data_IF_509786135713
#
_entry.id   IF_509786135713
#
_cell.length_a   1.000
_cell.length_b   1.000
_cell.length_c   1.000
_cell.angle_alpha   90.00
_cell.angle_beta   90.00
_cell.angle_gamma   90.00
#
_symmetry.space_group_name_H-M   'P 1'
#
loop_
_entity.id
_entity.type
_entity.pdbx_description
1 polymer ?
#
# COMPACT_ATOMS: atom_id res chain seq x y z
N UNK A 1 -3.81 -12.78 -16.85
CA UNK A 1 -4.46 -11.98 -17.11
C UNK A 1 -6.08 -11.92 -16.04
N UNK A 2 -5.55 -10.81 -14.97
CA UNK A 2 -7.79 -11.29 -13.94
C UNK A 2 -7.98 -10.46 -15.02
N UNK A 3 -9.02 -11.23 -15.58
CA UNK A 3 -10.28 -9.96 -15.78
C UNK A 3 -11.28 -9.51 -14.70
N UNK A 4 -12.13 -8.64 -14.86
CA UNK A 4 -13.01 -7.73 -13.96
C UNK A 4 -13.95 -9.00 -13.31
N UNK A 5 -14.52 -10.02 -13.64
CA UNK A 5 -15.55 -10.93 -12.84
C UNK A 5 -14.81 -11.54 -12.01
N UNK A 6 -13.11 -11.83 -12.38
CA UNK A 6 -12.23 -12.64 -11.29
C UNK A 6 -11.81 -11.68 -10.58
N UNK A 7 -11.88 -10.09 -11.15
CA UNK A 7 -11.22 -9.49 -9.73
C UNK A 7 -12.25 -9.45 -8.34
N UNK A 8 -14.20 -9.62 -8.77
CA UNK A 8 -15.01 -9.43 -7.98
C UNK A 8 -14.72 -11.06 -6.89
N UNK A 9 -14.66 -12.08 -7.77
CA UNK A 9 -14.88 -13.38 -7.07
C UNK A 9 -13.21 -13.72 -5.87
N UNK A 10 -12.39 -12.74 -6.48
CA UNK A 10 -11.46 -12.53 -5.16
C UNK A 10 -11.59 -12.03 -4.16
N UNK A 11 -12.46 -10.91 -4.46
CA UNK A 11 -12.30 -9.89 -3.40
C UNK A 11 -13.45 -10.23 -2.54
N UNK A 12 -14.62 -10.90 -3.41
CA UNK A 12 -15.51 -11.63 -2.26
C UNK A 12 -14.94 -13.13 -1.67
N UNK A 13 -14.16 -13.76 -1.61
CA UNK A 13 -13.68 -14.39 -1.39
C UNK A 13 -12.38 -13.90 -0.01
N UNK A 14 -11.82 -12.98 -0.23
CA UNK A 14 -11.29 -12.20 0.87
C UNK A 14 -12.44 -11.43 1.83
N UNK A 15 -13.09 -11.32 1.62
CA UNK A 15 -14.21 -10.67 2.69
C UNK A 15 -14.68 -11.71 3.77
N UNK A 16 -14.50 -13.08 3.21
CA UNK A 16 -14.92 -13.97 3.82
C UNK A 16 -13.75 -15.12 4.41
N UNK A 17 -12.49 -14.00 4.54
CA UNK A 17 -11.08 -14.64 5.38
C UNK A 17 -10.31 -15.96 4.31
N UNK A 18 -10.69 -15.71 3.17
CA UNK A 18 -10.04 -16.84 1.75
C UNK A 18 -9.00 -15.95 1.40
N UNK A 19 -8.25 -15.64 1.75
CA UNK A 19 -7.19 -15.01 1.43
C UNK A 19 -6.17 -15.61 0.04
N UNK A 20 -5.52 -14.59 -1.14
CA UNK A 20 -4.78 -15.62 -1.75
C UNK A 20 -3.54 -14.57 -2.43
N UNK A 21 -2.90 -15.25 -1.58
CA UNK A 21 -1.81 -13.76 -1.28
C UNK A 21 -0.49 -13.62 -2.92
N UNK A 22 -0.66 -14.60 -3.74
CA UNK A 22 -0.27 -15.30 -5.06
C UNK A 22 -1.17 -14.30 -6.00
N UNK A 23 -2.35 -14.12 -5.91
CA UNK A 23 -3.16 -13.04 -6.53
C UNK A 23 -2.94 -11.86 -5.74
N UNK A 24 -2.70 -11.50 -4.88
CA UNK A 24 -2.34 -10.43 -4.06
C UNK A 24 -3.61 -10.25 -3.53
N UNK A 25 -4.49 -10.56 -2.89
CA UNK A 25 -6.31 -10.90 -2.49
C UNK A 25 -5.67 -11.31 -0.91
N UNK A 26 -5.91 -10.24 0.09
CA UNK A 26 -6.08 -10.26 1.35
C UNK A 26 -7.31 -9.47 2.23
N UNK A 27 -8.21 -10.21 2.88
CA UNK A 27 -9.49 -9.54 4.05
C UNK A 27 -9.10 -9.53 4.77
N UNK A 28 -10.09 -8.70 5.57
CA UNK A 28 -10.42 -8.92 7.36
C UNK A 28 -11.70 -8.48 7.77
N UNK A 29 -12.50 -8.84 8.83
CA UNK A 29 -14.02 -8.49 9.09
C UNK A 29 -14.57 -8.22 8.05
N UNK A 30 -14.65 -8.94 7.20
CA UNK A 30 -16.07 -8.77 5.87
C UNK A 30 -14.68 -7.40 5.08
N UNK A 31 -14.12 -7.13 5.29
CA UNK A 31 -13.08 -6.54 4.32
C UNK A 31 -12.73 -7.32 3.68
N UNK A 32 -12.20 -6.35 2.03
CA UNK A 32 -11.38 -7.64 1.46
C UNK A 32 -10.64 -6.21 0.11
N UNK A 33 -9.42 -7.04 -0.21
CA UNK A 33 -8.52 -5.95 -0.72
C UNK A 33 -7.89 -6.89 -2.05
N UNK A 34 -7.53 -6.02 -2.55
CA UNK A 34 -6.46 -6.75 -4.28
C UNK A 34 -6.04 -5.90 -4.58
N UNK A 35 -4.26 -6.30 -4.04
CA UNK A 35 -3.33 -5.25 -5.02
C UNK A 35 -2.75 -5.37 -6.11
N UNK A 36 -2.51 -4.64 -6.73
CA UNK A 36 -1.53 -4.72 -7.85
C UNK A 36 -0.01 -3.46 -8.22
N UNK A 37 0.84 -3.83 -8.46
CA UNK A 37 1.68 -2.83 -8.92
C UNK A 37 0.93 -2.19 -10.01
N UNK A 38 1.83 -0.78 -9.98
CA UNK A 38 0.98 0.04 -11.45
C UNK A 38 2.13 -0.38 -12.60
N UNK A 39 3.33 -0.82 -12.26
CA UNK A 39 3.79 -1.55 -13.56
C UNK A 39 2.32 -2.80 -14.69
N UNK A 40 1.06 -3.34 -13.82
CA UNK A 40 0.93 -4.29 -14.38
C UNK A 40 -0.08 -3.59 -15.58
N UNK A 41 0.13 -4.76 -16.63
CA UNK A 41 -0.34 -4.94 -18.14
C UNK A 41 -2.21 -4.89 -17.74
N UNK A 42 -2.52 -4.43 -16.59
CA UNK A 42 -4.26 -4.45 -16.46
C UNK A 42 -4.56 -2.73 -16.87
N UNK A 43 -5.93 -3.25 -17.68
CA UNK A 43 -5.68 -1.84 -18.30
C UNK A 43 -6.90 -1.12 -17.69
N UNK A 44 -7.59 -1.37 -16.15
CA UNK A 44 -8.02 -1.10 -14.79
C UNK A 44 -7.10 -0.70 -14.09
N UNK A 45 -6.00 -0.75 -14.01
CA UNK A 45 -4.82 -0.27 -12.95
C UNK A 45 -4.13 0.80 -13.75
N UNK A 46 -4.26 1.83 -12.83
CA UNK A 46 -3.96 3.46 -13.06
C UNK A 46 -3.62 4.17 -11.53
N UNK A 47 -2.46 4.69 -11.94
CA UNK A 47 -1.61 5.87 -11.23
C UNK A 47 -3.31 6.78 -10.79
N UNK A 48 -2.80 7.27 -9.57
CA UNK A 48 -3.60 8.58 -9.35
C UNK A 48 -2.64 9.95 -8.80
N UNK A 49 -2.43 10.82 -9.53
CA UNK A 49 -1.90 11.63 -9.37
C UNK A 49 -2.08 12.96 -8.17
N UNK A 50 -2.65 12.51 -7.16
CA UNK A 50 -2.38 13.58 -6.38
C UNK A 50 -4.15 13.16 -4.76
N UNK A 51 -4.58 12.61 -5.02
CA UNK A 51 -6.08 13.00 -4.80
C UNK A 51 -6.25 11.70 -3.03
N UNK A 52 -5.48 12.21 -2.17
CA UNK A 52 -5.74 11.66 -1.27
C UNK A 52 -6.69 11.91 -0.39
N UNK A 53 -7.53 10.90 0.35
CA UNK A 53 -8.50 10.24 1.29
C UNK A 53 -8.68 10.42 2.45
N UNK A 54 -7.21 9.48 3.23
CA UNK A 54 -7.00 9.07 4.24
C UNK A 54 -5.38 8.89 4.04
N UNK A 55 -4.67 9.43 5.65
CA UNK A 55 -3.27 9.35 6.21
C UNK A 55 -3.96 7.57 6.79
N UNK A 56 -2.79 6.66 6.93
CA UNK A 56 -2.55 6.31 7.24
C UNK A 56 -2.67 6.38 9.40
N UNK A 57 -0.98 6.73 9.70
CA UNK A 57 -0.69 7.42 10.58
C UNK A 57 -2.10 8.29 11.97
N UNK A 58 -2.31 9.47 11.07
CA UNK A 58 -3.40 10.10 11.68
C UNK A 58 -4.78 9.36 12.08
N UNK A 59 -4.81 7.94 11.86
CA UNK A 59 -6.33 7.09 12.59
C UNK A 59 -5.57 6.03 13.30
N UNK A 60 -4.48 6.24 13.72
CA UNK A 60 -3.74 4.92 14.61
C UNK A 60 -4.01 5.26 15.78
N UNK A 61 -4.73 4.04 17.17
CA UNK A 61 -4.79 4.44 18.24
C UNK A 61 -3.44 3.49 18.68
N UNK A 62 -2.75 4.39 18.78
CA UNK A 62 -0.89 3.89 18.85
C UNK A 62 -1.01 2.82 20.36
N UNK A 63 -1.89 3.28 21.36
CA UNK A 63 -1.56 1.84 22.87
C UNK A 63 -2.17 0.50 22.37
N UNK A 64 -3.16 0.78 21.29
CA UNK A 64 -3.46 -0.81 21.03
C UNK A 64 -2.54 -1.43 20.31
N UNK A 65 -1.95 -0.42 19.39
CA UNK A 65 -1.13 -1.37 19.07
C UNK A 65 0.29 -1.75 19.18
N UNK A 66 0.73 -1.30 20.41
CA UNK A 66 1.80 -1.21 21.51
C UNK A 66 0.99 -2.78 22.19
N UNK A 67 0.05 -2.90 22.84
CA UNK A 67 -0.53 -4.08 23.37
C UNK A 67 -0.44 -5.28 22.26
N UNK A 68 -0.44 -5.18 21.08
CA UNK A 68 -0.34 -6.31 19.90
C UNK A 68 1.07 -6.51 19.94
N UNK A 69 1.52 -5.53 20.15
CA UNK A 69 3.60 -5.79 19.53
C UNK A 69 4.02 -4.96 20.89
N UNK A 70 4.27 -5.68 21.85
CA UNK A 70 4.95 -5.07 22.76
C UNK A 70 6.35 -4.29 23.18
N UNK A 71 6.79 -5.58 21.98
CA UNK A 71 8.22 -5.44 22.06
C UNK A 71 9.30 -4.72 20.74
N UNK A 72 7.96 -4.33 19.95
CA UNK A 72 8.38 -2.68 19.51
C UNK A 72 8.55 -1.69 19.67
N UNK A 73 9.36 -1.00 19.69
CA UNK A 73 9.41 0.33 20.05
C UNK A 73 9.12 1.25 19.06
N UNK A 74 7.83 1.80 19.04
CA UNK A 74 6.69 2.44 17.94
C UNK A 74 7.04 3.33 17.45
N UNK A 75 8.06 3.45 16.67
CA UNK A 75 8.37 4.24 15.86
C UNK A 75 7.38 4.17 14.34
N UNK A 76 6.90 4.80 14.04
CA UNK A 76 5.43 5.12 13.33
C UNK A 76 6.20 5.35 11.79
N UNK A 77 7.36 5.61 11.41
CA UNK A 77 7.95 5.32 10.16
C UNK A 77 8.47 3.66 10.42
N UNK A 78 9.10 3.28 10.79
CA UNK A 78 9.45 1.52 11.00
C UNK A 78 7.91 0.81 10.93
N UNK A 79 7.27 1.47 11.51
CA UNK A 79 5.51 0.41 11.26
C UNK A 79 5.06 0.16 9.70
N UNK A 80 5.38 1.76 9.30
CA UNK A 80 5.06 1.83 7.44
C UNK A 80 5.92 1.10 6.63
N UNK A 81 7.33 1.09 7.14
CA UNK A 81 8.32 0.55 6.51
C UNK A 81 7.90 -1.21 6.27
N UNK A 82 7.19 -1.48 7.49
CA UNK A 82 6.88 -2.94 7.73
C UNK A 82 5.44 -3.21 6.73
N UNK A 83 4.49 -2.16 6.21
CA UNK A 83 3.64 -2.57 5.37
C UNK A 83 4.08 -2.26 4.33
N UNK A 84 5.44 -2.03 3.83
CA UNK A 84 6.42 -1.95 1.92
C UNK A 84 6.48 -3.72 2.26
N UNK A 85 7.13 -4.50 3.49
CA UNK A 85 7.21 -5.90 3.12
C UNK A 85 6.58 -6.64 2.87
N UNK A 86 4.65 -6.25 3.52
CA UNK A 86 4.17 -7.12 3.35
C UNK A 86 3.79 -7.07 1.84
N UNK A 87 3.43 -5.57 0.90
CA UNK A 87 3.52 -5.60 -0.15
C UNK A 87 4.29 -6.08 -0.91
N UNK A 88 5.57 -6.39 -0.85
CA UNK A 88 6.62 -7.48 -1.69
C UNK A 88 6.23 -8.02 -2.05
N UNK A 89 5.60 -8.97 -0.76
CA UNK A 89 5.00 -10.43 -0.87
C UNK A 89 3.97 -10.63 -1.87
N UNK A 90 2.83 -9.70 -1.47
CA UNK A 90 1.94 -9.47 -2.35
C UNK A 90 2.05 -9.21 -4.33
N UNK A 91 2.69 -8.46 -4.20
CA UNK A 91 3.23 -8.18 -5.16
C UNK A 91 4.96 -7.94 -5.63
N UNK A 92 5.67 -9.16 -5.68
CA UNK A 92 6.65 -9.31 -6.50
C UNK A 92 7.41 -8.43 -7.09
N UNK A 93 6.75 -7.62 -7.89
CA UNK A 93 6.89 -7.00 -9.10
C UNK A 93 7.32 -5.58 -8.58
N UNK A 94 6.82 -4.83 -7.48
CA UNK A 94 6.77 -3.69 -6.83
C UNK A 94 8.23 -3.38 -6.64
N UNK A 95 8.71 -2.03 -7.12
CA UNK A 95 9.96 -1.27 -7.02
C UNK A 95 10.10 -0.20 -5.79
N UNK A 96 10.76 -0.05 -4.90
CA UNK A 96 10.61 0.91 -3.91
C UNK A 96 11.80 1.87 -4.27
N UNK A 97 11.48 3.01 -3.75
CA UNK A 97 11.97 4.13 -3.88
C UNK A 97 11.75 5.24 -5.51
N UNK A 98 12.23 6.35 -5.03
CA UNK A 98 11.68 7.54 -6.05
C UNK A 98 11.89 9.14 -5.51
N UNK A 99 11.47 9.77 -6.46
CA UNK A 99 11.43 11.28 -5.76
C UNK A 99 10.00 11.08 -4.89
N UNK A 100 9.79 11.32 -3.67
CA UNK A 100 8.95 11.69 -2.93
C UNK A 100 7.73 10.81 -2.53
N UNK A 101 7.88 9.59 -3.37
CA UNK A 101 6.91 8.47 -3.02
C UNK A 101 8.14 7.60 -3.22
N UNK A 102 8.20 6.22 -2.01
CA UNK A 102 8.93 5.36 -1.94
C UNK A 102 8.29 4.06 -2.51
N UNK A 103 6.73 4.18 -2.82
CA UNK A 103 6.10 3.25 -3.48
C UNK A 103 4.68 3.56 -3.40
N UNK A 104 4.06 3.28 -4.70
CA UNK A 104 2.49 3.37 -4.78
C UNK A 104 1.75 1.86 -5.74
N UNK A 105 0.68 1.80 -4.77
CA UNK A 105 0.29 0.71 -5.23
C UNK A 105 -1.13 0.41 -5.60
N UNK A 106 -1.52 0.06 -6.49
CA UNK A 106 -3.02 -0.29 -6.89
C UNK A 106 -3.82 -0.94 -5.81
N UNK A 107 -5.30 -0.74 -5.40
CA UNK A 107 -5.82 -1.48 -4.81
C UNK A 107 -7.19 -1.26 -5.21
N UNK A 108 -7.59 -2.34 -5.17
CA UNK A 108 -9.04 -2.63 -4.79
C UNK A 108 -9.82 -3.00 -4.00
N UNK A 109 -11.05 -2.24 -3.67
CA UNK A 109 -11.44 -2.98 -2.00
C UNK A 109 -13.01 -3.06 -2.32
N UNK A 110 -13.35 -4.01 -1.47
CA UNK A 110 -14.82 -4.05 -0.96
C UNK A 110 -15.11 -4.39 0.50
N UNK A 111 -16.08 -3.65 1.22
CA UNK A 111 -16.63 -3.55 2.32
C UNK A 111 -17.50 -4.47 2.80
N UNK A 112 -17.83 -4.24 3.60
CA UNK A 112 -18.53 -5.75 4.65
C UNK A 112 -20.18 -5.04 3.94
N UNK A 113 -20.95 -3.83 3.53
CA UNK A 113 -21.80 -3.38 3.52
C UNK A 113 -21.38 -3.52 1.56
N UNK A 114 -20.74 -4.13 1.11
CA UNK A 114 -20.45 -4.48 -0.60
C UNK A 114 -20.45 -3.06 -1.12
N UNK A 115 -20.00 -2.07 -0.82
CA UNK A 115 -19.23 -0.83 -1.32
C UNK A 115 -17.99 -1.35 -2.16
N UNK A 116 -17.59 -0.86 -3.07
CA UNK A 116 -16.95 -1.73 -3.83
C UNK A 116 -15.88 0.08 -5.41
N UNK A 117 -14.81 0.12 -4.65
CA UNK A 117 -13.93 1.11 -5.32
C UNK A 117 -12.76 0.88 -5.53
N UNK A 118 -11.22 1.40 -6.05
CA UNK A 118 -10.61 1.68 -6.84
C UNK A 118 -9.97 2.56 -5.72
N UNK A 119 -8.96 2.12 -4.87
CA UNK A 119 -8.00 3.34 -3.94
C UNK A 119 -6.40 3.10 -4.48
N UNK A 120 -5.52 3.62 -4.27
CA UNK A 120 -3.97 3.52 -4.04
C UNK A 120 -3.81 3.79 -3.21
N UNK A 121 -2.50 2.63 -2.57
CA UNK A 121 -2.15 2.54 -0.72
C UNK A 121 -0.51 2.95 -1.55
N UNK A 122 0.07 3.80 -0.73
CA UNK A 122 1.36 4.47 -1.16
C UNK A 122 1.83 5.07 -0.01
N UNK A 123 3.16 5.20 0.12
CA UNK A 123 3.82 5.73 1.10
C UNK A 123 5.21 6.99 0.68
N UNK A 124 4.71 8.13 1.08
CA UNK A 124 5.67 9.60 0.41
C UNK A 124 6.18 9.78 1.61
N UNK A 125 6.05 11.38 1.57
CA UNK A 125 7.18 12.34 2.30
C UNK A 125 6.39 12.52 3.33
N UNK A 126 4.52 12.00 3.51
CA UNK A 126 4.07 12.67 4.78
C UNK A 126 3.41 11.27 5.41
N UNK A 127 4.06 10.43 5.19
CA UNK A 127 3.89 9.15 5.07
C UNK A 127 3.09 8.40 4.17
N UNK A 128 2.36 6.78 4.78
CA UNK A 128 1.58 5.81 4.23
C UNK A 128 0.26 6.51 4.09
N UNK A 129 -0.52 6.64 3.35
CA UNK A 129 -1.96 7.28 2.74
C UNK A 129 -2.75 6.36 1.67
N UNK A 130 -4.05 6.59 1.84
CA UNK A 130 -5.11 5.81 0.62
C UNK A 130 -4.79 7.19 -0.27
N UNK A 131 -5.28 6.71 -1.65
CA UNK A 131 -5.42 7.81 -2.64
C UNK A 131 -6.75 7.27 -3.31
N UNK A 132 -7.58 8.01 -3.98
CA UNK A 132 -8.59 7.77 -4.84
C UNK A 132 -9.18 8.94 -5.89
N UNK A 133 -9.96 8.11 -6.78
CA UNK A 133 -10.60 8.83 -8.09
C UNK A 133 -11.51 9.75 -7.35
N UNK A 134 -11.62 10.85 -7.54
CA UNK A 134 -12.70 11.98 -7.23
C UNK A 134 -13.54 12.20 -8.40
N UNK A 135 -12.90 11.81 -9.71
CA UNK A 135 -13.89 11.50 -11.31
C UNK A 135 -13.30 10.75 -11.90
N UNK A 136 -14.03 9.50 -12.43
CA UNK A 136 -13.32 8.69 -13.61
C UNK A 136 -13.27 8.92 -14.46
N UNK A 137 -12.97 10.66 -14.86
CA UNK A 137 -12.83 10.96 -15.97
C UNK A 137 -10.98 11.64 -15.79
N UNK A 138 -10.20 11.70 -17.07
CA UNK A 138 -9.34 12.48 -16.95
C UNK A 138 -9.23 13.70 -17.53
N UNK A 139 -8.53 14.43 -16.93
CA UNK A 139 -8.16 16.49 -17.65
C UNK A 139 -8.68 16.40 -18.99
N UNK A 140 -8.86 15.39 -19.51
CA UNK A 140 -9.09 15.95 -21.62
C UNK A 140 -11.20 15.47 -21.10
N UNK A 141 -11.50 14.65 -20.12
CA UNK A 141 -12.73 14.27 -20.07
C UNK A 141 -13.15 12.54 -20.43
N UNK A 142 -12.03 12.27 -20.75
CA UNK A 142 -12.06 10.83 -21.42
C UNK A 142 -11.86 9.62 -19.81
N UNK A 143 -12.79 8.57 -20.05
CA UNK A 143 -13.02 8.01 -18.86
C UNK A 143 -11.46 7.31 -18.55
N UNK A 144 -11.18 6.83 -16.97
CA UNK A 144 -9.88 6.74 -16.96
C UNK A 144 -9.98 5.05 -16.94
N UNK A 145 -11.28 4.70 -16.49
CA UNK A 145 -11.36 2.93 -16.59
C UNK A 145 -12.32 1.98 -17.53
N UNK A 146 -11.83 0.92 -18.16
CA UNK A 146 -13.13 0.44 -19.21
C UNK A 146 -13.95 0.33 -18.65
N UNK A 147 -14.88 0.65 -19.55
CA UNK A 147 -16.37 0.51 -18.50
C UNK A 147 -16.88 -0.21 -17.89
N UNK A 148 -16.36 -2.07 -18.03
CA UNK A 148 -16.78 -2.91 -17.78
C UNK A 148 -15.81 -2.76 -16.48
N UNK A 149 -15.09 -2.22 -15.94
CA UNK A 149 -14.50 -2.44 -14.62
C UNK A 149 -15.13 -0.93 -13.85
N UNK A 150 -15.52 0.00 -14.42
CA UNK A 150 -16.28 1.08 -13.82
C UNK A 150 -17.90 0.98 -13.58
N UNK A 151 -18.44 -0.27 -14.52
CA UNK A 151 -19.92 -1.20 -13.88
C UNK A 151 -19.14 -1.50 -12.24
N UNK A 152 -18.01 -2.02 -12.04
CA UNK A 152 -18.15 -2.50 -10.59
C UNK A 152 -17.98 -1.86 -9.49
N UNK A 153 -17.69 -0.27 -9.75
CA UNK A 153 -17.62 0.72 -8.95
C UNK A 153 -18.78 1.36 -8.50
N UNK A 154 -19.51 1.00 -7.27
CA UNK A 154 -20.03 1.65 -6.64
C UNK A 154 -20.53 2.85 -5.34
N UNK A 155 -18.95 2.77 -5.08
CA UNK A 155 -19.10 4.02 -4.31
C UNK A 155 -17.57 4.64 -4.55
N UNK A 156 -17.88 6.18 -3.92
CA UNK A 156 -16.66 6.98 -3.71
C UNK A 156 -16.06 6.93 -2.36
N UNK A 157 -14.43 7.03 -2.44
CA UNK A 157 -14.14 7.03 -0.92
C UNK A 157 -13.99 8.41 -0.20
N UNK A 158 -13.96 9.47 -1.18
CA UNK A 158 -14.25 10.49 -0.82
C UNK A 158 -15.19 10.66 0.27
N UNK A 159 -16.68 10.12 0.07
CA UNK A 159 -17.70 10.01 0.94
C UNK A 159 -17.72 9.21 1.96
N UNK A 160 -16.86 8.65 2.71
CA UNK A 160 -16.43 7.90 3.96
C UNK A 160 -16.19 9.11 4.96
N UNK A 161 -16.90 9.02 6.66
CA UNK A 161 -17.17 10.03 7.66
C UNK A 161 -15.49 9.11 8.01
N UNK A 162 -15.23 10.42 8.64
CA UNK A 162 -13.79 9.94 9.68
C UNK A 162 -13.96 8.72 10.72
N UNK A 163 -14.79 8.13 10.64
CA UNK A 163 -14.80 6.85 11.69
C UNK A 163 -15.23 5.50 10.29
N UNK A 164 -15.58 5.84 9.67
CA UNK A 164 -15.50 4.97 8.35
C UNK A 164 -13.92 4.36 8.13
N UNK A 165 -13.32 5.93 8.06
CA UNK A 165 -11.76 5.75 7.35
C UNK A 165 -11.30 4.81 8.56
N UNK A 166 -11.21 5.24 9.63
CA UNK A 166 -10.46 4.53 10.96
C UNK A 166 -11.06 3.04 10.98
N UNK A 167 -12.17 2.93 10.68
CA UNK A 167 -12.23 1.38 10.50
C UNK A 167 -11.59 0.36 9.11
N UNK A 168 -12.02 1.25 8.26
CA UNK A 168 -11.34 0.95 6.93
C UNK A 168 -9.75 0.54 6.70
N UNK A 169 -9.29 1.27 7.48
CA UNK A 169 -7.35 1.61 7.94
C UNK A 169 -7.08 0.36 8.70
N UNK A 170 -8.23 -0.09 9.29
CA UNK A 170 -8.13 -0.78 10.69
C UNK A 170 -7.74 -2.49 10.27
N UNK A 171 -8.90 -2.17 8.96
CA UNK A 171 -9.34 -3.79 8.53
C UNK A 171 -8.00 -3.61 7.58
N UNK A 172 -7.17 -2.87 6.77
CA UNK A 172 -6.07 -3.09 6.18
C UNK A 172 -4.61 -3.37 6.24
N UNK A 173 -5.03 -2.71 7.54
CA UNK A 173 -3.42 -2.58 8.28
C UNK A 173 -3.58 -4.06 8.87
N UNK A 174 -4.71 -5.24 9.59
CA UNK A 174 -4.96 -6.47 9.69
C UNK A 174 -4.96 -7.20 9.08
N UNK A 175 -5.46 -6.86 7.55
CA UNK A 175 -4.96 -7.90 6.35
C UNK A 175 -3.84 -7.97 5.96
N UNK A 176 -3.06 -6.82 5.87
CA UNK A 176 -1.34 -7.01 5.48
C UNK A 176 -0.95 -7.73 6.95
N UNK A 177 -1.24 -7.34 8.26
CA UNK A 177 -0.32 -8.34 8.62
C UNK A 177 -0.67 -9.64 8.84
N UNK A 178 -1.30 -10.22 7.94
CA UNK A 178 -1.31 -11.96 7.88
C UNK A 178 -0.36 -12.02 7.23
N UNK A 179 0.14 -10.91 6.47
CA UNK A 179 1.42 -11.27 5.54
C UNK A 179 2.03 -12.01 6.00
N UNK A 180 3.23 -13.04 4.99
CA UNK A 180 4.94 -12.84 5.74
C UNK A 180 5.34 -12.07 5.21
N UNK A 181 6.25 -11.24 6.37
CA UNK A 181 7.52 -10.22 5.93
C UNK A 181 8.50 -10.79 4.61
N UNK A 182 8.90 -9.95 3.26
CA UNK A 182 9.97 -10.06 2.65
C UNK A 182 10.85 -8.79 3.10
N UNK A 183 11.90 -9.09 2.41
CA UNK A 183 13.39 -8.28 2.38
C UNK A 183 13.24 -7.52 1.37
N UNK A 184 13.12 -6.36 1.45
CA UNK A 184 13.27 -5.08 0.60
C UNK A 184 13.90 -4.07 0.65
N UNK A 185 14.54 -3.19 -0.25
CA UNK A 185 14.83 -1.97 0.41
C UNK A 185 14.45 -0.83 -1.23
N UNK A 186 14.74 0.46 -0.72
CA UNK A 186 13.92 1.12 -1.46
C UNK A 186 15.08 2.39 -1.20
N UNK A 187 15.95 3.79 -2.22
CA UNK A 187 15.88 5.21 -1.82
C UNK A 187 15.02 6.39 -2.32
N UNK A 188 14.70 6.85 -0.95
CA UNK A 188 13.71 7.94 -0.71
C UNK A 188 14.11 9.09 -1.34
N UNK A 189 13.88 9.70 -2.62
CA UNK A 189 15.08 11.30 -2.53
C UNK A 189 13.53 12.12 -2.06
N UNK A 190 14.41 12.99 -0.87
CA UNK A 190 13.02 14.48 -1.02
C UNK A 190 14.07 15.33 -0.85
N UNK A 191 13.31 16.74 -0.50
CA UNK A 191 14.13 17.97 -0.84
C UNK A 191 15.45 18.60 0.20
N UNK A 192 15.71 17.31 0.97
CA UNK A 192 16.71 17.22 2.29
C UNK A 192 17.98 16.30 2.33
N UNK A 193 17.31 15.59 0.71
CA UNK A 193 18.78 14.20 0.91
C UNK A 193 17.91 13.03 -0.11
N UNK A 194 18.55 11.94 0.63
CA UNK A 194 18.32 10.69 0.03
C UNK A 194 18.01 9.99 1.42
N UNK A 195 17.40 9.18 1.90
CA UNK A 195 17.22 8.17 2.39
C UNK A 195 16.86 6.62 2.07
N UNK A 196 18.01 5.69 2.35
CA UNK A 196 17.76 4.16 2.42
C UNK A 196 17.12 3.48 3.04
N UNK A 197 15.86 3.15 2.72
CA UNK A 197 15.07 2.31 3.74
C UNK A 197 14.39 0.72 3.60
N UNK A 198 13.78 0.31 4.51
CA UNK A 198 13.76 -1.24 3.58
C UNK A 198 13.75 -1.60 5.17
N UNK A 199 13.20 -3.02 4.99
CA UNK A 199 13.34 -4.49 5.90
C UNK A 199 14.17 -5.36 5.70
N UNK A 200 15.39 -5.68 6.26
CA UNK A 200 15.93 -6.65 5.98
C UNK A 200 15.74 -7.68 7.47
N UNK A 201 16.22 -9.43 7.40
CA UNK A 201 15.89 -10.05 7.82
C UNK A 201 14.80 -10.17 9.28
N UNK A 202 13.60 -9.38 8.42
CA UNK A 202 12.25 -8.92 9.52
C UNK A 202 12.29 -7.74 10.13
N UNK A 203 13.44 -6.77 9.81
CA UNK A 203 13.59 -5.81 11.03
C UNK A 203 13.92 -4.66 10.08
N UNK A 204 12.73 -3.36 10.16
CA UNK A 204 12.94 -2.26 9.63
C UNK A 204 14.25 -1.52 10.12
N UNK A 205 14.66 -0.77 8.73
CA UNK A 205 15.41 -0.09 8.71
C UNK A 205 15.13 1.35 7.83
N UNK A 206 16.06 2.28 8.35
CA UNK A 206 15.97 3.53 7.74
C UNK A 206 17.18 4.35 7.81
N UNK A 207 18.15 5.09 7.07
CA UNK A 207 19.39 5.31 6.97
C UNK A 207 19.52 6.94 6.04
N UNK A 208 19.93 7.78 6.29
CA UNK A 208 20.25 9.29 5.60
C UNK A 208 21.41 9.05 4.74
N UNK A 209 21.36 9.42 4.15
CA UNK A 209 22.38 8.94 2.83
C UNK A 209 22.95 10.42 3.03
N UNK A 210 24.10 10.56 3.20
CA UNK A 210 25.16 11.72 2.93
C UNK A 210 25.96 11.30 2.02
N UNK A 211 25.89 12.53 1.02
CA UNK A 211 27.00 12.65 0.10
C UNK A 211 26.20 12.21 -1.26
N UNK A 212 26.78 12.27 -2.81
CA UNK A 212 26.12 11.77 -4.04
C UNK A 212 25.76 10.77 -3.67
N UNK A 213 24.52 10.19 -4.36
CA UNK A 213 23.72 9.23 -4.24
C UNK A 213 24.13 8.68 -5.50
N UNK A 214 24.10 8.89 -6.60
CA UNK A 214 25.13 7.86 -7.53
C UNK A 214 26.56 7.51 -7.34
N UNK A 215 27.37 7.99 -6.60
CA UNK A 215 28.49 7.32 -5.70
C UNK A 215 28.40 6.49 -4.76
N UNK A 216 27.20 6.46 -4.36
CA UNK A 216 26.88 5.78 -2.79
C UNK A 216 26.78 3.86 -3.54
N UNK A 217 27.53 3.09 -2.85
CA UNK A 217 27.21 1.40 -3.62
C UNK A 217 25.98 0.68 -2.46
N UNK A 218 25.28 1.35 -2.80
CA UNK A 218 23.60 0.90 -2.07
C UNK A 218 24.23 -0.71 -1.77
N UNK A 219 24.27 -1.31 -2.68
CA UNK A 219 24.58 -3.03 -2.72
C UNK A 219 25.18 -3.42 -1.44
N UNK A 220 26.82 -2.38 -1.14
CA UNK A 220 27.51 -2.99 0.14
C UNK A 220 27.00 -2.63 1.26
N UNK A 221 26.20 -1.38 1.12
CA UNK A 221 25.69 -1.07 2.77
C UNK A 221 24.48 -1.81 2.73
N UNK A 222 23.83 -2.44 2.44
CA UNK A 222 22.41 -3.59 2.18
C UNK A 222 23.38 -4.43 2.24
N UNK A 223 24.02 -5.38 1.76
CA UNK A 223 25.11 -6.64 2.43
C UNK A 223 25.49 -5.92 3.38
N UNK A 224 26.06 -4.92 4.27
CA UNK A 224 26.86 -4.72 5.65
C UNK A 224 25.34 -4.99 6.96
N UNK A 225 24.41 -4.41 6.28
CA UNK A 225 23.62 -4.40 7.26
C UNK A 225 22.19 -5.67 7.68
N UNK A 226 22.92 -7.02 6.63
CA UNK A 226 22.92 -8.30 6.71
C UNK A 226 23.60 -8.99 7.64
N UNK A 227 24.94 -8.34 8.33
CA UNK A 227 26.09 -9.12 8.63
C UNK A 227 25.60 -8.45 10.32
N UNK A 228 24.53 -8.08 10.36
CA UNK A 228 23.71 -8.02 12.14
C UNK A 228 22.41 -8.14 12.53
#
# INVERSE_FOLDING_TARGET
MIKCNMLLELVSKATKGVDNLAKGAVGYNGFGFIFKGLDSNLSYVKSIDSSRFCTLSFNRDLEKIKEVYPYFDFDEQKYEILLGSTLKKLIPTIQYGGIESLFDVWMFVRTPDGRQFPATFYYGQSGAALGGWQSYKDDSGKDIFPKEFEALINFNPFQFTKKELGILVQALENSLRKVPLSDYYGVFKHDTGNTLMGVSLKKPFYMELYGDPRKLDIQKIVNALRLF
#
